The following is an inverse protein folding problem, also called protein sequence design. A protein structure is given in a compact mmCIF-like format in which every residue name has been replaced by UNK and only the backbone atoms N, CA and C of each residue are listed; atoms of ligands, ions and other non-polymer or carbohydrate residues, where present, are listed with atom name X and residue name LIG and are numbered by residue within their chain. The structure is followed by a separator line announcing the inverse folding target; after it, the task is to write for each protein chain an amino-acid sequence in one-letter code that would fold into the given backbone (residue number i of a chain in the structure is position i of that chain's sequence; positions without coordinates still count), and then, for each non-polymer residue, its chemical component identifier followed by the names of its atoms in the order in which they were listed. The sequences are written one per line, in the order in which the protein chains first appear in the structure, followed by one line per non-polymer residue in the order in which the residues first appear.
data_IF_506659093832
#
_entry.id   IF_506659093832
#
_cell.length_a   1.000
_cell.length_b   1.000
_cell.length_c   1.000
_cell.angle_alpha   90.00
_cell.angle_beta   90.00
_cell.angle_gamma   90.00
#
_symmetry.space_group_name_H-M   'P 1'
#
loop_
_entity.id
_entity.type
_entity.pdbx_description
1 polymer ?
#
# COMPACT_ATOMS: atom_id res chain seq x y z
N UNK A 1 -0.27 -6.64 16.06
CA UNK A 1 0.50 -6.14 15.01
C UNK A 1 1.96 -7.21 14.95
N UNK A 2 2.60 -7.98 16.25
CA UNK A 2 3.64 -8.61 15.94
C UNK A 2 3.58 -10.01 14.48
N UNK A 3 2.89 -9.97 14.41
CA UNK A 3 2.14 -11.55 13.91
C UNK A 3 2.19 -10.68 11.97
N UNK A 4 1.87 -9.77 11.99
CA UNK A 4 1.73 -8.96 10.49
C UNK A 4 3.08 -8.52 10.67
N UNK A 5 3.61 -7.72 11.19
CA UNK A 5 4.92 -7.45 11.08
C UNK A 5 6.18 -8.62 10.50
N UNK A 6 5.79 -9.72 10.99
CA UNK A 6 6.82 -10.76 10.67
C UNK A 6 6.42 -11.40 9.28
N UNK A 7 5.33 -11.50 9.49
CA UNK A 7 4.72 -11.78 7.78
C UNK A 7 5.79 -11.15 6.85
N UNK A 8 5.38 -9.48 7.04
CA UNK A 8 5.96 -8.77 6.45
C UNK A 8 7.11 -8.76 5.70
N UNK A 9 7.40 -8.78 6.75
CA UNK A 9 9.73 -9.16 6.97
C UNK A 9 9.81 -10.84 6.36
N UNK A 10 9.06 -11.66 6.07
CA UNK A 10 9.05 -13.20 5.02
C UNK A 10 8.80 -12.13 3.94
N UNK A 11 7.82 -11.61 3.39
CA UNK A 11 7.32 -11.15 2.32
C UNK A 11 8.09 -10.26 1.34
N UNK A 12 8.87 -9.88 2.29
CA UNK A 12 9.79 -8.97 1.86
C UNK A 12 11.13 -9.35 1.94
N UNK A 13 11.59 -10.20 2.32
CA UNK A 13 12.64 -11.02 1.87
C UNK A 13 12.73 -11.94 0.84
N UNK A 14 11.31 -12.51 0.61
CA UNK A 14 11.40 -13.35 -0.57
C UNK A 14 10.87 -12.20 -1.48
N UNK A 15 10.84 -11.02 -1.58
CA UNK A 15 10.70 -10.39 -2.69
C UNK A 15 11.98 -9.88 -2.95
N UNK A 16 12.96 -9.49 -2.33
CA UNK A 16 14.74 -9.38 -2.76
C UNK A 16 15.07 -10.35 -3.07
N UNK A 17 14.76 -11.40 -3.00
CA UNK A 17 15.72 -12.83 -3.71
C UNK A 17 15.06 -12.76 -5.08
N UNK A 18 13.51 -12.79 -5.39
CA UNK A 18 12.79 -12.55 -6.75
C UNK A 18 13.28 -11.34 -7.54
N UNK A 19 13.45 -10.00 -6.91
CA UNK A 19 14.24 -8.70 -7.72
C UNK A 19 15.98 -9.51 -8.14
N UNK A 20 16.98 -10.18 -7.16
CA UNK A 20 17.96 -10.35 -7.30
C UNK A 20 18.05 -11.64 -8.35
N UNK A 21 17.31 -12.32 -8.55
CA UNK A 21 16.93 -12.79 -9.60
C UNK A 21 16.37 -12.59 -11.34
N UNK A 22 16.60 -11.03 -11.18
CA UNK A 22 16.49 -10.45 -12.31
C UNK A 22 14.44 -10.83 -12.78
N UNK A 23 13.66 -11.19 -12.29
CA UNK A 23 12.16 -11.73 -12.34
C UNK A 23 11.27 -9.94 -12.49
N UNK A 24 10.93 -9.64 -14.05
CA UNK A 24 10.18 -8.13 -14.06
C UNK A 24 9.64 -8.04 -13.06
N UNK A 25 9.40 -7.17 -12.44
CA UNK A 25 8.81 -6.40 -11.05
C UNK A 25 7.51 -6.58 -11.57
N UNK A 26 6.81 -5.66 -13.10
CA UNK A 26 5.56 -5.75 -13.19
C UNK A 26 4.84 -7.37 -13.34
N UNK A 27 5.55 -8.22 -13.69
CA UNK A 27 4.93 -9.28 -13.65
C UNK A 27 4.58 -9.88 -12.05
N UNK A 28 5.63 -9.59 -11.38
CA UNK A 28 5.26 -9.96 -10.00
C UNK A 28 4.05 -9.00 -9.21
N UNK A 29 3.84 -7.48 -9.67
CA UNK A 29 3.19 -6.87 -9.07
C UNK A 29 1.61 -7.35 -9.84
N UNK A 30 1.43 -7.66 -10.73
CA UNK A 30 0.30 -8.50 -11.66
C UNK A 30 -0.08 -9.78 -10.95
N UNK A 31 0.84 -10.69 -10.82
CA UNK A 31 0.14 -12.10 -9.87
C UNK A 31 -0.16 -11.82 -8.79
N UNK A 32 0.11 -11.00 -7.93
CA UNK A 32 0.07 -10.73 -6.87
C UNK A 32 -1.53 -9.84 -6.53
N UNK A 33 -1.47 -8.96 -7.54
CA UNK A 33 -2.92 -8.14 -7.26
C UNK A 33 -4.02 -9.08 -7.93
N UNK A 34 -3.63 -10.46 -9.10
CA UNK A 34 -4.47 -11.72 -9.40
C UNK A 34 -4.70 -12.20 -8.86
N UNK A 35 -4.26 -12.77 -7.92
CA UNK A 35 -4.05 -13.67 -6.60
C UNK A 35 -4.89 -12.96 -5.54
N UNK A 36 -4.60 -11.72 -5.27
CA UNK A 36 -5.65 -11.01 -4.29
C UNK A 36 -7.38 -10.98 -4.82
N UNK A 37 -6.97 -10.42 -6.01
CA UNK A 37 -8.54 -10.23 -6.66
C UNK A 37 -8.99 -11.79 -6.76
N UNK A 38 -8.52 -12.89 -6.84
CA UNK A 38 -9.24 -14.10 -7.00
C UNK A 38 -9.89 -14.51 -5.86
N UNK A 39 -8.97 -13.96 -4.63
CA UNK A 39 -9.72 -14.61 -2.93
C UNK A 39 -10.89 -13.74 -2.90
N UNK A 40 -10.10 -12.61 -2.62
CA UNK A 40 -11.49 -11.30 -2.46
C UNK A 40 -12.78 -11.31 -2.74
N UNK A 41 -12.46 -11.65 -4.57
CA UNK A 41 -13.96 -11.44 -5.35
C UNK A 41 -15.29 -12.30 -4.45
N UNK A 42 -14.72 -13.69 -4.32
CA UNK A 42 -16.01 -14.48 -3.43
C UNK A 42 -16.18 -14.13 -2.50
N UNK A 43 -15.61 -13.85 -1.46
CA UNK A 43 -15.62 -13.25 -0.34
C UNK A 43 -16.32 -11.55 -0.41
N UNK A 44 -15.94 -11.00 -1.07
CA UNK A 44 -16.89 -9.79 -1.18
C UNK A 44 -18.00 -10.01 -2.33
N UNK A 45 -18.14 -10.72 -2.87
CA UNK A 45 -19.55 -11.39 -3.92
C UNK A 45 -20.28 -11.78 -2.47
N UNK A 46 -20.22 -12.33 -1.70
CA UNK A 46 -20.87 -13.66 -0.84
C UNK A 46 -21.54 -12.32 0.36
N UNK A 47 -20.61 -11.67 0.92
CA UNK A 47 -20.67 -10.70 2.32
C UNK A 47 -21.50 -9.70 1.72
N UNK A 48 -21.17 -9.06 0.43
CA UNK A 48 -21.98 -7.61 0.53
C UNK A 48 -23.42 -7.66 -0.76
N UNK A 49 -23.57 -8.66 -0.98
CA UNK A 49 -24.06 -8.95 -1.70
C UNK A 49 -25.91 -8.31 -1.65
N UNK A 50 -26.31 -8.10 -0.54
CA UNK A 50 -27.39 -7.27 -0.19
C UNK A 50 -27.09 -5.69 -0.08
N UNK A 51 -26.00 -5.02 0.11
CA UNK A 51 -25.30 -3.57 0.73
C UNK A 51 -24.64 -2.95 -0.60
N UNK A 52 -24.69 -3.49 -1.57
CA UNK A 52 -24.11 -2.80 -3.25
C UNK A 52 -24.77 -1.54 -3.42
N UNK A 53 -23.92 -0.84 -3.47
CA UNK A 53 -24.70 0.55 -3.97
C UNK A 53 -24.33 0.40 -5.30
N UNK A 54 -25.25 1.00 -6.66
CA UNK A 54 -25.16 1.00 -8.15
C UNK A 54 -23.80 1.51 -8.56
N UNK A 55 -22.98 0.85 -9.05
CA UNK A 55 -21.78 1.29 -9.93
C UNK A 55 -21.99 2.36 -10.62
N UNK A 56 -21.63 3.44 -10.49
CA UNK A 56 -21.51 4.26 -11.65
C UNK A 56 -20.53 4.53 -12.27
N UNK A 57 -19.89 5.03 -13.42
CA UNK A 57 -19.08 5.40 -14.30
C UNK A 57 -17.52 5.98 -13.41
N UNK A 58 -18.47 7.48 -12.59
CA UNK A 58 -17.99 8.04 -11.77
C UNK A 58 -16.87 7.28 -10.85
N UNK A 59 -17.76 6.57 -10.07
CA UNK A 59 -17.16 5.66 -8.56
C UNK A 59 -16.40 4.58 -9.20
N UNK A 60 -16.43 4.19 -10.74
CA UNK A 60 -15.43 3.66 -11.48
C UNK A 60 -14.10 4.23 -11.54
N UNK A 61 -14.30 5.29 -11.89
CA UNK A 61 -13.67 6.44 -12.02
C UNK A 61 -12.22 6.46 -10.88
N UNK A 62 -12.88 6.80 -9.90
CA UNK A 62 -12.61 7.06 -8.48
C UNK A 62 -11.99 5.74 -7.99
N UNK A 63 -12.82 4.60 -8.34
CA UNK A 63 -11.82 3.85 -7.54
C UNK A 63 -10.58 3.04 -8.23
N UNK A 64 -10.59 3.41 -9.85
CA UNK A 64 -9.36 3.27 -10.71
C UNK A 64 -8.41 4.72 -10.51
N UNK A 65 -8.42 5.38 -10.17
CA UNK A 65 -7.62 6.42 -9.33
C UNK A 65 -6.98 5.89 -8.30
N UNK A 66 -7.60 5.93 -7.53
CA UNK A 66 -7.45 5.10 -6.03
C UNK A 66 -6.69 3.68 -5.92
N UNK A 67 -7.10 3.02 -6.81
CA UNK A 67 -6.17 1.47 -7.26
C UNK A 67 -5.04 2.04 -7.94
N UNK A 68 -4.36 2.58 -9.01
CA UNK A 68 -3.21 3.38 -9.37
C UNK A 68 -2.51 3.59 -8.80
N UNK A 69 -2.93 5.13 -8.30
CA UNK A 69 -2.32 5.47 -7.31
C UNK A 69 -1.71 4.84 -6.00
N UNK A 70 -2.99 4.15 -4.99
CA UNK A 70 -2.86 3.62 -3.36
C UNK A 70 -1.97 2.25 -3.65
N UNK A 71 -2.53 1.22 -5.12
CA UNK A 71 -1.54 0.33 -4.93
C UNK A 71 -0.60 -0.28 -6.12
N UNK A 72 -0.82 0.29 -7.25
CA UNK A 72 -0.10 -0.18 -8.48
C UNK A 72 0.92 0.49 -8.15
N UNK A 73 1.31 1.50 -8.31
CA UNK A 73 2.42 2.65 -8.41
C UNK A 73 3.31 2.85 -7.35
N UNK A 74 2.60 2.44 -5.58
CA UNK A 74 2.85 2.36 -4.23
C UNK A 74 4.02 1.21 -4.47
N UNK A 75 3.04 -0.15 -5.15
CA UNK A 75 4.06 -1.73 -5.20
C UNK A 75 4.88 -1.15 -6.07
N UNK A 76 4.89 -0.98 -7.11
CA UNK A 76 5.80 -0.66 -8.25
C UNK A 76 6.77 0.80 -7.68
N UNK A 77 7.15 1.81 -7.12
CA UNK A 77 7.79 2.06 -6.63
C UNK A 77 8.53 1.44 -4.89
N UNK A 78 7.59 0.50 -4.46
CA UNK A 78 8.38 0.30 -3.47
C UNK A 78 9.32 -1.08 -3.89
N UNK A 79 9.15 -2.05 -4.88
CA UNK A 79 9.85 -2.95 -5.67
C UNK A 79 11.32 -2.28 -6.11
N UNK A 80 11.27 -1.24 -7.00
CA UNK A 80 12.48 -0.14 -7.55
C UNK A 80 12.98 -0.22 -6.40
N UNK A 81 12.37 0.48 -4.89
CA UNK A 81 13.21 0.80 -4.45
C UNK A 81 14.16 -0.43 -3.25
N UNK A 82 13.68 -1.62 -3.58
CA UNK A 82 14.15 -2.38 -2.81
C UNK A 82 15.30 -2.97 -3.58
N UNK A 83 15.14 -2.44 -5.50
CA UNK A 83 15.96 -2.82 -5.78
C UNK A 83 17.43 -2.13 -5.91
N UNK A 84 17.49 -0.79 -5.70
CA UNK A 84 18.18 -0.29 -5.81
C UNK A 84 18.81 -0.21 -3.91
N UNK A 85 18.34 -0.22 -3.57
CA UNK A 85 18.54 -0.53 -1.35
C UNK A 85 18.29 -2.02 -1.05
N UNK A 86 18.73 -2.11 0.60
CA UNK A 86 18.16 -3.60 1.18
C UNK A 86 17.27 -3.46 1.81
N UNK A 87 16.60 -4.77 2.13
CA UNK A 87 15.80 -4.86 2.75
C UNK A 87 15.64 -4.28 3.95
N UNK A 88 16.21 -4.29 4.86
CA UNK A 88 16.54 -3.94 6.04
C UNK A 88 16.57 -2.29 5.79
N UNK A 89 16.73 -1.53 5.02
CA UNK A 89 16.66 -0.30 4.59
C UNK A 89 14.49 0.09 4.03
N UNK A 90 14.86 -0.96 3.42
CA UNK A 90 13.07 -0.29 3.01
C UNK A 90 12.35 -0.75 4.44
N UNK A 91 12.09 -1.30 5.32
CA UNK A 91 11.82 -1.82 6.33
C UNK A 91 12.06 -0.27 7.23
N UNK A 92 13.06 0.06 7.76
CA UNK A 92 13.19 1.48 8.50
C UNK A 92 12.70 2.25 7.98
N UNK A 93 12.65 2.48 6.42
CA UNK A 93 11.93 3.60 5.72
C UNK A 93 10.46 3.88 5.66
N UNK A 94 10.11 2.22 5.95
CA UNK A 94 8.36 2.29 5.85
C UNK A 94 8.00 3.03 7.60
N UNK A 95 8.72 3.12 8.66
CA UNK A 95 8.41 4.06 9.57
C UNK A 95 8.48 5.89 9.23
N UNK A 96 8.38 6.15 8.08
CA UNK A 96 8.60 7.46 7.64
C UNK A 96 7.21 7.97 7.29
N UNK A 97 5.98 6.82 6.96
CA UNK A 97 4.95 6.85 6.44
C UNK A 97 4.20 7.80 7.37
N UNK A 98 3.88 7.74 8.24
CA UNK A 98 3.23 8.70 9.29
C UNK A 98 3.36 10.13 9.27
N UNK A 99 4.96 10.32 9.22
CA UNK A 99 5.43 11.81 9.08
C UNK A 99 5.05 12.42 7.60
N UNK A 100 5.45 11.40 6.78
CA UNK A 100 4.85 12.17 5.23
C UNK A 100 3.00 12.36 5.27
N UNK A 101 2.11 11.29 5.65
CA UNK A 101 1.07 11.43 5.74
C UNK A 101 0.87 12.78 6.96
N UNK A 102 1.03 12.88 7.68
CA UNK A 102 0.82 14.18 8.57
C UNK A 102 1.52 15.54 7.60
N UNK A 103 2.37 15.35 6.93
CA UNK A 103 2.80 16.42 6.41
C UNK A 103 2.12 16.85 4.93
N UNK A 104 1.77 15.99 4.69
CA UNK A 104 -0.03 16.01 3.25
C UNK A 104 -1.00 16.23 3.75
N UNK A 105 -1.62 15.91 5.27
CA UNK A 105 -2.86 15.93 5.90
C UNK A 105 -2.72 17.71 6.12
N UNK A 106 -1.86 18.47 6.22
CA UNK A 106 -1.88 19.98 6.93
C UNK A 106 -1.91 20.93 5.72
N UNK A 107 -1.56 20.70 4.31
CA UNK A 107 -1.96 21.59 3.48
C UNK A 107 -3.83 21.43 3.15
N UNK A 108 -4.32 19.81 3.56
CA UNK A 108 -5.76 19.81 3.17
C UNK A 108 -6.75 20.41 4.29
N UNK A 109 -6.12 20.71 5.55
CA UNK A 109 -6.57 21.24 6.98
C UNK A 109 -7.41 19.77 7.38
N UNK A 110 -6.71 19.00 7.02
CA UNK A 110 -7.29 17.56 7.79
C UNK A 110 -6.58 17.22 9.05
N UNK A 111 -5.44 17.97 8.84
CA UNK A 111 -4.93 17.87 10.35
C UNK A 111 -4.72 19.70 11.37
N UNK A 112 -3.88 19.56 12.00
CA UNK A 112 -4.41 21.02 13.01
C UNK A 112 -3.32 21.11 14.18
N UNK A 113 -1.60 21.65 13.10
CA UNK A 113 -0.51 21.77 13.84
C UNK A 113 -0.78 22.93 15.00
N UNK A 114 -0.72 22.57 16.43
CA UNK A 114 -0.27 22.95 17.43
C UNK A 114 0.52 23.29 17.96
N UNK A 115 1.70 23.79 17.52
CA UNK A 115 3.08 24.67 17.54
C UNK A 115 3.54 24.76 18.88
N UNK A 116 2.59 24.93 20.22
CA UNK A 116 3.08 25.38 21.46
C UNK A 116 3.32 24.00 22.04
N UNK A 117 2.24 22.94 21.91
CA UNK A 117 2.40 21.78 22.00
C UNK A 117 3.54 21.09 21.78
N UNK A 118 4.68 20.40 22.40
CA UNK A 118 5.87 20.22 22.75
C UNK A 118 5.57 18.43 22.24
N UNK A 119 4.28 18.17 22.39
CA UNK A 119 4.02 16.50 22.26
C UNK A 119 3.62 16.16 21.04
N UNK A 120 3.97 15.69 20.15
CA UNK A 120 4.21 15.10 18.86
C UNK A 120 2.60 14.09 19.18
N UNK A 121 1.56 14.77 19.46
CA UNK A 121 0.13 14.08 19.49
C UNK A 121 -0.39 15.51 18.25
N UNK A 122 -0.68 14.91 17.48
CA UNK A 122 -1.63 15.24 16.11
C UNK A 122 -2.98 14.86 16.75
#
# INVERSE_FOLDING_TARGET
MIVVEFAFAIVNILLKKLVDNGTSHLVFITYRQSISTMFLAPIGFFLERNSRPKITLNILCYLFLCAILGASLTQYFFLLGIEYTSATFSCAFINMVPVITFIMALPFGLETLNIERTGGKA
#
